data_IF_405727825407
#
_entry.id   IF_405727825407
#
_cell.length_a   1.000
_cell.length_b   1.000
_cell.length_c   1.000
_cell.angle_alpha   90.00
_cell.angle_beta   90.00
_cell.angle_gamma   90.00
#
_symmetry.space_group_name_H-M   'P 1'
#
loop_
_entity.id
_entity.type
_entity.pdbx_description
1 polymer ?
#
# COMPACT_ATOMS: atom_id res chain seq x y z
N UNK A 1 -20.75 -13.06 16.71
CA UNK A 1 -19.92 -13.72 16.28
C UNK A 1 -19.64 -14.77 17.09
N UNK A 2 -19.52 -15.89 16.91
CA UNK A 2 -19.06 -16.93 18.11
C UNK A 2 -17.13 -17.17 17.70
N UNK A 3 -17.14 -17.29 18.68
CA UNK A 3 -15.68 -16.77 19.52
C UNK A 3 -15.33 -18.24 19.44
N UNK A 4 -14.27 -18.28 18.09
CA UNK A 4 -13.61 -19.83 18.31
C UNK A 4 -12.58 -20.10 19.36
N UNK A 5 -12.89 -21.47 19.65
CA UNK A 5 -12.39 -21.47 21.23
C UNK A 5 -11.40 -21.89 21.30
N UNK A 6 -10.06 -21.46 21.99
CA UNK A 6 -9.02 -21.08 21.95
C UNK A 6 -8.19 -22.87 22.21
N UNK A 7 -6.79 -22.52 21.67
CA UNK A 7 -6.16 -23.87 21.36
C UNK A 7 -6.45 -24.91 22.41
N UNK A 8 -6.00 -24.34 23.71
CA UNK A 8 -6.40 -25.19 25.03
C UNK A 8 -7.96 -25.80 25.82
N UNK A 9 -8.77 -25.37 24.96
CA UNK A 9 -10.06 -25.96 24.68
C UNK A 9 -10.20 -26.64 23.60
N UNK A 10 -9.75 -26.68 22.27
CA UNK A 10 -9.83 -27.58 21.45
C UNK A 10 -8.52 -28.68 21.48
N UNK A 11 -7.76 -28.81 22.39
CA UNK A 11 -6.92 -29.67 23.24
C UNK A 11 -7.75 -30.44 23.60
N UNK A 12 -8.98 -29.95 24.61
CA UNK A 12 -9.32 -31.03 26.00
C UNK A 12 -10.59 -31.15 25.27
N UNK A 13 -10.65 -31.00 24.32
CA UNK A 13 -12.70 -31.67 23.36
C UNK A 13 -12.00 -32.55 22.67
N UNK A 14 -10.80 -32.44 22.30
CA UNK A 14 -10.09 -33.76 21.43
C UNK A 14 -9.39 -34.47 22.45
N UNK A 15 -8.81 -34.57 22.97
CA UNK A 15 -8.09 -35.18 23.81
C UNK A 15 -8.92 -36.27 24.81
N UNK A 16 -10.44 -35.43 25.42
CA UNK A 16 -11.06 -36.19 26.91
C UNK A 16 -11.78 -37.01 26.56
N UNK A 17 -12.54 -37.59 25.36
CA UNK A 17 -13.12 -38.53 25.26
C UNK A 17 -12.61 -39.73 24.82
N UNK A 18 -11.69 -39.88 24.20
CA UNK A 18 -10.90 -40.76 23.98
C UNK A 18 -9.89 -41.25 25.40
N UNK A 19 -9.46 -40.07 26.37
CA UNK A 19 -9.23 -40.04 27.64
C UNK A 19 -10.42 -41.60 28.36
N UNK A 20 -11.24 -40.69 28.56
CA UNK A 20 -12.47 -41.35 29.72
C UNK A 20 -12.90 -42.46 28.65
N UNK A 21 -13.31 -42.99 27.68
CA UNK A 21 -13.26 -44.27 26.70
C UNK A 21 -12.14 -45.00 27.15
N UNK A 22 -10.87 -44.20 27.50
CA UNK A 22 -9.70 -45.45 27.04
C UNK A 22 -9.01 -46.15 28.76
N UNK A 23 -9.69 -45.53 29.79
CA UNK A 23 -9.56 -45.40 31.45
C UNK A 23 -10.82 -46.29 32.01
N UNK A 24 -11.41 -46.08 31.39
CA UNK A 24 -13.63 -47.07 31.71
C UNK A 24 -12.75 -48.95 32.10
N UNK A 25 -11.87 -49.39 31.04
CA UNK A 25 -11.65 -50.76 31.02
C UNK A 25 -10.12 -51.37 30.94
N UNK A 26 -9.40 -50.18 31.23
CA UNK A 26 -7.88 -50.75 30.86
C UNK A 26 -7.18 -50.89 32.32
N UNK A 27 -7.00 -52.12 32.56
CA UNK A 27 -6.10 -52.83 33.44
C UNK A 27 -4.36 -52.23 32.78
N UNK A 28 -3.80 -51.30 33.80
CA UNK A 28 -2.83 -50.59 33.26
C UNK A 28 -1.46 -51.21 34.13
N UNK A 29 -1.41 -52.21 34.33
CA UNK A 29 -0.07 -53.03 35.10
C UNK A 29 0.72 -54.13 34.04
N UNK A 30 2.31 -54.05 34.41
CA UNK A 30 2.91 -54.49 33.67
C UNK A 30 2.66 -54.18 32.24
N UNK A 31 3.13 -55.24 30.95
CA UNK A 31 3.39 -55.04 29.56
C UNK A 31 2.39 -54.64 28.69
N UNK A 32 0.88 -54.86 29.08
CA UNK A 32 -0.11 -54.57 28.19
C UNK A 32 -0.11 -53.05 28.93
N UNK A 33 -0.05 -52.53 29.98
CA UNK A 33 -0.56 -51.54 30.69
C UNK A 33 0.41 -50.37 29.61
N UNK A 34 1.84 -50.89 29.53
CA UNK A 34 3.26 -50.23 28.81
C UNK A 34 2.49 -49.77 27.72
N UNK A 35 1.73 -50.71 27.07
CA UNK A 35 1.59 -50.43 25.55
C UNK A 35 0.64 -49.73 25.34
N UNK A 36 -0.45 -49.42 26.33
CA UNK A 36 -1.45 -48.60 26.41
C UNK A 36 -1.18 -47.53 26.59
N UNK A 37 -0.28 -47.08 27.39
CA UNK A 37 0.12 -45.73 27.61
C UNK A 37 0.75 -45.12 26.79
N UNK A 38 2.04 -46.31 25.70
CA UNK A 38 2.82 -45.43 24.86
C UNK A 38 1.31 -45.05 23.31
N UNK A 39 0.76 -46.10 23.28
CA UNK A 39 -0.47 -45.30 22.09
C UNK A 39 -0.93 -44.43 22.17
N UNK A 40 -1.58 -43.87 23.83
CA UNK A 40 -1.71 -42.42 24.29
C UNK A 40 -1.00 -41.79 23.95
N UNK A 41 0.21 -41.83 24.65
CA UNK A 41 1.35 -40.72 24.13
C UNK A 41 1.45 -40.37 22.86
N UNK A 42 1.31 -41.23 21.83
CA UNK A 42 1.57 -40.80 20.67
C UNK A 42 0.36 -40.32 20.04
N UNK A 43 -1.00 -40.88 20.51
CA UNK A 43 -2.12 -39.83 19.96
C UNK A 43 -1.91 -38.34 20.67
N UNK A 44 -1.84 -38.30 21.74
CA UNK A 44 -1.83 -36.79 21.96
C UNK A 44 -1.13 -36.11 21.49
N UNK A 45 0.46 -36.69 21.09
CA UNK A 45 1.03 -36.19 20.13
C UNK A 45 0.80 -35.74 19.06
N UNK A 46 0.19 -36.35 18.05
CA UNK A 46 -0.05 -36.47 16.80
C UNK A 46 -1.54 -35.15 17.24
N UNK A 47 -2.44 -35.40 17.78
CA UNK A 47 -3.28 -34.34 18.16
C UNK A 47 -2.72 -32.96 18.64
N UNK A 48 -1.87 -32.74 19.59
CA UNK A 48 -0.96 -31.52 19.49
C UNK A 48 -0.03 -30.76 18.49
N UNK A 49 0.69 -31.87 17.70
CA UNK A 49 1.21 -31.51 16.37
C UNK A 49 -0.13 -30.99 15.52
N UNK A 50 -1.25 -31.66 15.16
CA UNK A 50 -2.01 -31.38 14.26
C UNK A 50 -2.24 -29.38 15.17
N UNK A 51 -3.08 -29.48 15.99
CA UNK A 51 -3.80 -28.53 16.88
C UNK A 51 -2.79 -27.13 16.85
N UNK A 52 -1.69 -27.16 17.78
CA UNK A 52 -0.70 -26.34 18.04
C UNK A 52 0.22 -26.22 16.84
N UNK A 53 1.35 -27.18 16.63
CA UNK A 53 2.06 -26.79 15.68
C UNK A 53 1.84 -25.63 14.25
N UNK A 54 0.36 -27.14 13.65
CA UNK A 54 0.16 -26.40 12.32
C UNK A 54 -0.33 -24.95 12.26
N UNK A 55 -1.12 -24.68 13.53
CA UNK A 55 -1.92 -23.61 13.82
C UNK A 55 -0.79 -22.32 13.87
N UNK A 56 0.24 -22.78 14.51
CA UNK A 56 1.34 -21.46 15.08
C UNK A 56 2.26 -21.82 13.44
N UNK A 57 2.32 -22.79 12.75
CA UNK A 57 2.95 -22.48 11.38
C UNK A 57 2.11 -21.42 10.29
N UNK A 58 1.22 -21.55 10.35
CA UNK A 58 0.73 -20.82 9.81
C UNK A 58 0.64 -19.23 9.96
N UNK A 59 0.09 -19.49 11.19
CA UNK A 59 -0.17 -17.72 11.89
C UNK A 59 1.48 -17.44 11.67
N UNK A 60 2.86 -17.98 12.11
CA UNK A 60 4.17 -17.78 11.59
C UNK A 60 4.02 -17.29 10.09
N UNK A 61 3.84 -18.01 9.17
CA UNK A 61 3.55 -17.75 7.43
C UNK A 61 3.33 -16.35 7.09
N UNK A 62 1.79 -16.32 7.79
CA UNK A 62 0.86 -14.86 7.51
C UNK A 62 2.11 -13.66 8.02
N UNK A 63 2.41 -13.57 9.33
CA UNK A 63 3.52 -12.79 9.76
C UNK A 63 4.63 -12.57 8.58
N UNK A 64 5.50 -13.36 8.58
CA UNK A 64 6.37 -13.64 7.47
C UNK A 64 6.23 -12.97 6.46
N UNK A 65 4.94 -13.34 5.74
CA UNK A 65 3.95 -12.29 4.41
C UNK A 65 4.14 -11.14 4.63
N UNK A 66 3.59 -10.60 6.06
CA UNK A 66 3.48 -9.56 6.81
C UNK A 66 4.63 -8.52 6.61
N UNK A 67 5.63 -9.07 6.76
CA UNK A 67 6.69 -9.00 7.05
C UNK A 67 7.70 -7.87 5.70
N UNK A 68 7.38 -9.38 5.19
CA UNK A 68 8.20 -8.99 3.89
C UNK A 68 7.34 -8.06 3.40
N UNK A 69 5.78 -7.72 3.23
CA UNK A 69 5.43 -6.74 2.37
C UNK A 69 5.43 -5.32 2.73
N UNK A 70 6.02 -5.39 4.53
CA UNK A 70 6.14 -4.08 5.08
C UNK A 70 7.36 -3.67 4.44
N UNK A 71 8.56 -4.58 4.33
CA UNK A 71 9.94 -4.39 3.70
C UNK A 71 10.06 -3.51 2.56
N UNK A 72 8.86 -4.03 1.86
CA UNK A 72 9.24 -3.82 0.26
C UNK A 72 8.19 -2.31 0.05
N UNK A 73 7.66 -2.27 0.97
CA UNK A 73 6.77 -0.83 1.28
C UNK A 73 7.81 0.20 2.07
N UNK A 74 8.28 -0.52 3.29
CA UNK A 74 9.48 0.40 3.59
C UNK A 74 10.84 0.89 2.39
N UNK A 75 11.20 0.08 1.68
CA UNK A 75 12.21 0.24 0.30
C UNK A 75 11.60 1.21 -0.44
N UNK A 76 10.21 1.35 -1.35
CA UNK A 76 9.51 1.97 -1.74
C UNK A 76 9.57 3.21 -1.64
N UNK A 77 9.39 3.68 -0.13
CA UNK A 77 9.26 4.90 -0.12
C UNK A 77 10.16 5.55 0.57
N UNK A 78 11.47 4.69 1.19
CA UNK A 78 13.07 5.28 0.89
C UNK A 78 13.44 5.87 -0.42
N UNK A 79 13.23 5.22 -1.28
CA UNK A 79 13.23 5.59 -2.72
C UNK A 79 12.58 6.67 -2.79
N UNK A 80 11.04 6.84 -3.20
CA UNK A 80 10.53 7.92 -3.23
C UNK A 80 10.34 9.07 -2.38
N UNK A 81 11.49 8.91 -1.00
CA UNK A 81 11.64 9.94 -0.69
C UNK A 81 13.25 10.61 -0.97
N UNK A 82 14.52 9.70 -1.65
CA UNK A 82 15.08 10.09 -2.46
C UNK A 82 14.68 11.00 -3.71
N UNK A 83 13.76 10.58 -4.35
CA UNK A 83 13.59 11.22 -5.77
C UNK A 83 12.83 12.37 -5.18
N UNK A 84 11.46 12.67 -4.45
CA UNK A 84 11.28 14.00 -4.17
C UNK A 84 12.38 15.15 -3.42
N UNK A 85 13.51 14.20 -2.60
CA UNK A 85 14.45 15.21 -2.15
C UNK A 85 15.27 15.73 -3.49
N UNK A 86 15.59 15.44 -4.77
CA UNK A 86 16.29 15.72 -5.39
C UNK A 86 14.90 16.42 -6.67
N UNK A 87 13.75 16.25 -6.74
CA UNK A 87 12.30 17.37 -7.46
C UNK A 87 12.50 18.86 -6.69
N UNK A 88 12.87 18.45 -5.15
CA UNK A 88 12.70 19.34 -4.19
C UNK A 88 14.14 20.69 -4.85
N UNK A 89 15.01 20.19 -4.75
CA UNK A 89 16.31 20.75 -5.12
C UNK A 89 16.41 21.50 -6.71
N UNK A 90 16.11 20.55 -7.51
CA UNK A 90 15.58 20.98 -8.41
C UNK A 90 14.61 22.06 -8.56
N UNK A 91 13.15 22.11 -8.07
CA UNK A 91 12.44 23.42 -7.95
C UNK A 91 13.14 24.77 -7.25
N UNK A 92 13.84 24.70 -6.27
CA UNK A 92 14.68 25.22 -5.21
C UNK A 92 15.53 26.21 -6.36
N UNK A 93 16.48 25.38 -7.40
CA UNK A 93 17.15 25.97 -8.07
C UNK A 93 16.02 27.37 -9.36
N UNK A 94 15.27 26.25 -9.77
CA UNK A 94 14.55 26.91 -10.82
C UNK A 94 13.64 28.48 -10.30
N UNK A 95 13.11 28.16 -9.19
CA UNK A 95 12.80 29.33 -8.28
C UNK A 95 14.32 30.77 -8.11
N UNK A 96 14.80 30.04 -7.77
CA UNK A 96 16.43 31.11 -7.56
C UNK A 96 16.56 31.72 -9.18
N UNK A 97 16.46 31.05 -9.98
CA UNK A 97 16.65 31.26 -11.44
C UNK A 97 15.83 32.57 -11.93
N UNK A 98 14.18 32.32 -11.63
CA UNK A 98 13.44 33.07 -12.27
C UNK A 98 13.34 34.31 -11.13
N UNK A 99 13.69 34.44 -9.74
CA UNK A 99 13.74 35.13 -8.75
C UNK A 99 15.15 36.19 -9.54
N UNK A 100 16.19 36.01 -10.23
CA UNK A 100 16.75 36.40 -10.91
C UNK A 100 16.52 37.24 -12.04
N UNK A 101 15.71 36.40 -12.74
CA UNK A 101 15.18 37.11 -14.23
C UNK A 101 14.10 38.14 -13.36
N UNK A 102 13.63 37.59 -12.93
CA UNK A 102 12.08 38.80 -12.12
C UNK A 102 12.51 39.93 -11.77
N UNK A 103 14.26 39.81 -10.88
CA UNK A 103 14.71 41.01 -10.40
C UNK A 103 15.27 41.74 -11.43
N UNK A 104 16.09 41.32 -12.53
CA UNK A 104 16.26 41.88 -13.72
C UNK A 104 15.30 42.59 -14.23
N UNK A 105 13.84 42.26 -14.58
CA UNK A 105 13.00 42.44 -15.39
C UNK A 105 12.59 43.57 -14.39
N UNK A 106 12.64 43.71 -13.44
CA UNK A 106 12.27 44.74 -12.14
C UNK A 106 13.45 45.60 -12.13
N UNK A 107 14.56 45.92 -12.41
CA UNK A 107 15.37 46.48 -12.36
C UNK A 107 15.17 47.45 -13.58
N UNK A 108 14.58 48.82 -13.05
CA UNK A 108 14.14 49.96 -13.77
C UNK A 108 14.62 50.35 -14.75
N UNK A 109 14.70 49.68 -16.36
CA UNK A 109 15.59 50.01 -17.38
C UNK A 109 14.71 51.96 -17.07
N UNK A 110 16.06 52.80 -17.06
CA UNK A 110 16.32 54.24 -17.23
C UNK A 110 15.08 54.53 -18.64
N UNK A 111 14.24 55.80 -18.09
CA UNK A 111 13.49 56.29 -18.50
C UNK A 111 14.08 56.53 -20.06
N UNK A 112 14.01 55.93 -21.37
CA UNK A 112 14.16 56.87 -22.66
C UNK A 112 13.01 57.00 -22.71
N UNK A 113 13.63 58.48 -22.33
CA UNK A 113 12.38 59.70 -22.98
C UNK A 113 12.53 60.04 -23.83
N UNK A 114 11.83 59.22 -25.04
CA UNK A 114 10.73 59.88 -26.07
C UNK A 114 11.50 59.60 -27.58
N UNK A 115 10.97 59.48 -28.75
CA UNK A 115 9.50 60.36 -28.87
C UNK A 115 8.25 58.84 -29.11
N UNK A 116 7.41 59.62 -28.95
CA UNK A 116 5.79 58.70 -29.53
C UNK A 116 5.98 59.49 -30.22
N UNK A 117 6.23 59.02 -32.01
CA UNK A 117 5.69 59.21 -33.09
C UNK A 117 5.82 58.04 -34.40
N UNK A 118 5.06 57.41 -35.16
CA UNK A 118 5.27 57.06 -36.36
C UNK A 118 5.47 55.17 -36.07
N UNK A 119 4.79 54.64 -35.57
CA UNK A 119 4.34 53.36 -36.31
C UNK A 119 2.26 53.22 -36.79
N UNK A 120 2.23 54.04 -37.10
CA UNK A 120 0.90 53.93 -37.73
C UNK A 120 0.34 54.58 -38.76
N UNK A 121 0.76 53.62 -40.12
CA UNK A 121 0.87 53.53 -41.12
C UNK A 121 2.02 52.64 -41.98
N UNK A 122 1.65 51.28 -42.29
CA UNK A 122 1.47 50.88 -43.31
C UNK A 122 1.36 49.14 -43.41
N UNK A 123 -0.09 48.66 -43.01
CA UNK A 123 -0.33 47.38 -43.53
C UNK A 123 -1.83 47.55 -43.65
N UNK A 124 -2.76 48.73 -44.25
CA UNK A 124 -3.96 48.97 -44.41
C UNK A 124 -3.84 48.25 -46.21
N UNK A 125 -4.17 46.96 -46.94
CA UNK A 125 -4.63 46.83 -48.14
C UNK A 125 -4.51 45.37 -48.67
N UNK A 126 -5.13 44.79 -48.52
CA UNK A 126 -4.73 43.09 -48.79
C UNK A 126 -5.63 42.02 -48.82
N UNK A 127 -7.08 42.65 -49.38
CA UNK A 127 -8.18 42.06 -50.00
C UNK A 127 -7.89 40.19 -50.15
N UNK A 128 -8.15 39.16 -49.66
CA UNK A 128 -9.38 38.48 -49.89
C UNK A 128 -9.79 36.99 -48.88
N UNK A 129 -10.54 36.81 -48.26
CA UNK A 129 -11.03 35.24 -48.06
C UNK A 129 -11.38 34.92 -49.58
N UNK A 130 -11.75 33.50 -49.37
CA UNK A 130 -12.89 32.77 -49.18
C UNK A 130 -12.44 31.54 -48.72
N UNK A 131 -13.34 31.05 -47.96
CA UNK A 131 -13.49 29.83 -47.18
C UNK A 131 -14.05 28.68 -48.25
N UNK A 132 -13.76 27.57 -47.72
CA UNK A 132 -14.41 26.47 -46.97
C UNK A 132 -13.92 25.32 -46.51
N UNK A 133 -14.97 24.12 -45.87
CA UNK A 133 -14.58 23.16 -45.26
C UNK A 133 -13.74 22.95 -44.22
N UNK A 134 -13.63 22.12 -43.03
CA UNK A 134 -14.59 21.26 -43.25
C UNK A 134 -15.04 21.03 -41.32
N UNK A 135 -16.15 20.67 -40.93
CA UNK A 135 -17.00 20.10 -39.53
C UNK A 135 -16.32 19.26 -38.67
N UNK A 136 -16.08 19.28 -37.34
CA UNK A 136 -16.35 18.57 -36.18
C UNK A 136 -16.78 17.09 -36.33
N UNK A 137 -16.53 16.52 -35.40
CA UNK A 137 -16.51 16.65 -33.98
C UNK A 137 -15.66 15.41 -33.83
N UNK A 138 -14.88 15.23 -32.43
CA UNK A 138 -14.99 14.02 -31.01
C UNK A 138 -13.95 14.94 -29.82
N UNK A 139 -14.11 14.67 -28.70
CA UNK A 139 -14.82 13.72 -27.73
C UNK A 139 -13.52 13.09 -27.68
N UNK A 140 -13.12 13.25 -26.54
CA UNK A 140 -11.74 12.67 -25.96
C UNK A 140 -11.48 13.72 -24.25
N UNK A 141 -12.92 13.20 -23.79
CA UNK A 141 -12.49 13.19 -22.16
C UNK A 141 -11.91 11.76 -21.57
N UNK A 142 -10.47 12.17 -21.60
CA UNK A 142 -9.60 11.21 -20.43
C UNK A 142 -9.58 11.56 -19.14
N UNK A 143 -9.69 10.71 -18.07
CA UNK A 143 -10.08 10.81 -16.69
C UNK A 143 -9.14 11.38 -16.05
N UNK A 144 -9.11 12.42 -15.14
CA UNK A 144 -8.51 13.03 -13.96
C UNK A 144 -8.53 12.12 -12.83
N UNK A 145 -7.36 11.12 -12.53
CA UNK A 145 -6.64 10.79 -11.43
C UNK A 145 -7.76 9.85 -10.57
N UNK A 146 -8.43 8.82 -10.75
CA UNK A 146 -9.07 8.20 -9.79
C UNK A 146 -7.95 7.38 -8.62
N UNK A 147 -7.23 8.19 -7.69
CA UNK A 147 -6.33 7.42 -6.70
C UNK A 147 -7.26 8.10 -4.91
N UNK A 148 -7.75 9.45 -5.24
CA UNK A 148 -7.84 9.66 -4.11
C UNK A 148 -8.78 9.07 -3.04
N UNK A 149 -9.43 7.51 -3.44
CA UNK A 149 -10.08 6.91 -2.14
C UNK A 149 -9.67 6.19 -1.60
N UNK A 150 -8.26 5.61 -1.38
CA UNK A 150 -7.76 4.66 -0.22
C UNK A 150 -7.01 5.70 1.08
N UNK A 151 -7.28 6.63 1.50
CA UNK A 151 -7.03 7.58 2.31
C UNK A 151 -7.94 7.79 3.78
N UNK A 152 -9.10 6.92 3.49
CA UNK A 152 -10.58 6.98 4.24
C UNK A 152 -10.80 5.75 5.33
N UNK A 153 -10.07 4.59 4.49
CA UNK A 153 -10.46 2.97 4.78
C UNK A 153 -9.42 3.10 6.78
N UNK A 154 -8.34 3.17 6.51
CA UNK A 154 -7.67 3.30 8.09
C UNK A 154 -7.59 3.66 9.43
N UNK A 155 -8.77 4.60 9.91
CA UNK A 155 -9.32 4.83 10.56
C UNK A 155 -10.50 4.03 11.92
N UNK A 156 -11.19 3.09 10.60
CA UNK A 156 -12.28 2.77 11.05
C UNK A 156 -12.10 1.22 11.88
N UNK A 157 -10.67 1.04 11.87
CA UNK A 157 -10.34 -0.05 12.40
C UNK A 157 -9.69 -0.35 14.12
N UNK A 158 -9.47 1.28 14.66
CA UNK A 158 -9.13 1.24 16.18
C UNK A 158 -10.14 1.49 16.84
N UNK A 159 -11.55 1.32 16.80
CA UNK A 159 -12.39 1.63 18.04
C UNK A 159 -13.20 0.40 17.87
#
# INVERSE_FOLDING_TARGET
MTEQPGPQQRIADAIRPAMLNGLQDAELIGNPGTERINEWVDWIAAVIAGQVVQSIAAERDVFADRVDTLTHVARRNKEGYKDAARDVQRLEARVAELEAEVTQLRTPGVVVAGPVAALDTALAAGKSAPSLLQRSPEGSSAPFCGSCQDRVKWEASLS
#
